data_IF_688811965122
#
_entry.id   IF_688811965122
#
_cell.length_a   1.000
_cell.length_b   1.000
_cell.length_c   1.000
_cell.angle_alpha   90.00
_cell.angle_beta   90.00
_cell.angle_gamma   90.00
#
_symmetry.space_group_name_H-M   'P 1'
#
loop_
_entity.id
_entity.type
_entity.pdbx_description
1 polymer ?
#
# COMPACT_ATOMS: atom_id res chain seq x y z
N UNK A 1 -17.49 14.94 3.70
CA UNK A 1 -15.80 14.69 3.89
C UNK A 1 -15.53 14.34 2.97
N UNK A 2 -14.42 15.38 2.23
CA UNK A 2 -13.92 15.19 1.01
C UNK A 2 -13.02 13.65 0.97
N UNK A 3 -12.89 13.13 0.32
CA UNK A 3 -12.05 11.37 0.06
C UNK A 3 -11.01 12.34 -0.29
N UNK A 4 -9.73 12.08 0.35
CA UNK A 4 -8.23 12.85 -0.08
C UNK A 4 -7.64 11.62 -0.40
N UNK A 5 -8.12 11.89 -2.19
CA UNK A 5 -7.31 10.49 -2.79
C UNK A 5 -6.06 10.92 -2.68
N UNK A 6 -5.26 9.76 -2.92
CA UNK A 6 -3.64 9.03 -2.97
C UNK A 6 -3.53 9.23 -5.04
N UNK A 7 -2.70 9.76 -5.16
CA UNK A 7 -1.74 9.76 -6.76
C UNK A 7 -2.03 8.85 -7.24
N UNK A 8 -1.62 7.60 -6.65
CA UNK A 8 -1.44 6.12 -6.63
C UNK A 8 -1.96 5.47 -5.22
N UNK A 9 -2.48 4.39 -5.40
CA UNK A 9 -2.34 3.53 -4.63
C UNK A 9 -1.85 2.73 -3.52
N UNK A 10 -1.73 2.32 -2.72
CA UNK A 10 -0.59 1.69 -1.99
C UNK A 10 -1.51 0.07 -1.46
N UNK A 11 -0.73 -1.34 -2.30
CA UNK A 11 -1.38 -2.81 -1.78
C UNK A 11 -0.55 -3.02 -0.47
N UNK A 12 -1.25 -3.45 0.37
CA UNK A 12 -0.81 -4.01 1.76
C UNK A 12 -1.53 -5.95 1.58
N UNK A 13 -0.42 -6.56 2.27
CA UNK A 13 -1.49 -7.46 3.08
C UNK A 13 -1.73 -7.41 4.22
N UNK A 14 -3.24 -7.76 4.46
CA UNK A 14 -3.42 -8.42 5.90
C UNK A 14 -3.35 -9.08 6.51
N UNK A 15 -3.65 -9.52 7.71
CA UNK A 15 -3.64 -10.61 8.56
C UNK A 15 -3.97 -11.97 7.91
N UNK A 16 -5.02 -12.06 7.10
CA UNK A 16 -5.64 -12.73 6.44
C UNK A 16 -4.82 -13.40 4.89
N UNK A 17 -3.22 -12.53 4.53
CA UNK A 17 -3.22 -12.62 3.61
C UNK A 17 -3.47 -11.97 2.48
N UNK A 18 -5.01 -10.64 2.08
CA UNK A 18 -5.84 -10.77 1.56
C UNK A 18 -4.75 -9.57 1.01
N UNK A 19 -4.59 -9.31 -0.14
CA UNK A 19 -4.41 -8.04 -0.66
C UNK A 19 -5.35 -6.33 -0.84
N UNK A 20 -4.93 -5.76 0.12
CA UNK A 20 -6.17 -4.47 0.44
C UNK A 20 -5.37 -3.45 -0.39
N UNK A 21 -6.44 -2.72 -0.97
CA UNK A 21 -6.15 -1.46 -1.80
C UNK A 21 -6.47 -0.25 -0.88
N UNK A 22 -5.32 0.54 -0.50
CA UNK A 22 -5.10 1.91 0.33
C UNK A 22 -4.92 3.22 -0.80
N UNK A 23 -6.44 3.51 -1.07
CA UNK A 23 -6.48 4.66 -2.46
C UNK A 23 -6.90 6.05 -1.25
N UNK A 24 -7.00 6.12 -0.29
CA UNK A 24 -7.12 7.11 0.20
C UNK A 24 -6.75 7.49 1.86
N UNK A 25 -6.32 8.63 2.35
CA UNK A 25 -6.01 9.12 3.77
C UNK A 25 -7.11 7.97 4.88
N UNK A 26 -7.92 8.05 4.09
CA UNK A 26 -9.29 7.16 5.32
C UNK A 26 -8.80 5.82 5.13
N UNK A 27 -8.59 5.34 4.16
CA UNK A 27 -8.51 4.07 4.04
C UNK A 27 -7.10 3.67 4.69
N UNK A 28 -5.89 4.40 4.63
CA UNK A 28 -5.03 4.51 6.01
C UNK A 28 -4.87 4.20 6.85
N UNK A 29 -5.49 5.46 7.44
CA UNK A 29 -6.33 5.43 8.62
C UNK A 29 -7.08 4.01 9.70
N UNK A 30 -8.11 4.07 8.30
CA UNK A 30 -9.04 2.93 8.67
C UNK A 30 -8.01 1.47 9.12
N UNK A 31 -7.26 1.18 8.39
CA UNK A 31 -6.20 0.39 8.00
C UNK A 31 -4.83 0.07 9.77
N UNK A 32 -4.06 1.76 9.74
CA UNK A 32 -3.47 1.72 11.02
C UNK A 32 -4.70 1.30 12.34
N UNK A 33 -5.47 2.11 11.91
CA UNK A 33 -6.52 1.77 13.44
C UNK A 33 -6.49 0.67 13.89
N UNK A 34 -6.81 -0.58 13.10
CA UNK A 34 -6.88 -1.91 13.38
C UNK A 34 -5.91 -2.80 13.35
N UNK A 35 -4.12 -1.80 13.49
CA UNK A 35 -2.65 -2.73 13.40
C UNK A 35 -2.80 -2.95 15.20
N UNK A 36 -2.16 -4.23 15.31
CA UNK A 36 -1.95 -4.78 16.80
C UNK A 36 -1.11 -3.86 17.34
N UNK A 37 -1.99 -3.40 18.63
CA UNK A 37 -0.85 -2.82 19.60
C UNK A 37 0.47 -3.00 19.80
N UNK A 38 0.38 -4.36 20.05
CA UNK A 38 2.41 -4.91 20.02
C UNK A 38 2.61 -4.93 19.30
N UNK A 39 2.52 -4.34 18.47
CA UNK A 39 3.69 -4.01 16.71
C UNK A 39 3.32 -2.58 16.76
N UNK A 40 2.70 -1.99 17.47
CA UNK A 40 3.00 -0.18 17.11
C UNK A 40 4.59 0.61 17.67
N UNK A 41 5.16 0.61 16.78
CA UNK A 41 6.51 0.99 16.72
C UNK A 41 6.07 2.47 16.25
N UNK A 42 7.47 3.37 16.81
CA UNK A 42 8.17 4.58 16.15
C UNK A 42 7.39 5.10 14.92
N UNK A 43 7.60 4.03 13.67
CA UNK A 43 7.23 4.54 12.45
C UNK A 43 5.29 4.33 12.49
N UNK A 44 5.09 3.32 13.03
CA UNK A 44 3.67 3.45 13.14
C UNK A 44 3.19 4.72 13.84
N UNK A 45 3.71 5.08 14.29
CA UNK A 45 3.20 6.54 15.21
C UNK A 45 3.50 7.65 14.10
N UNK A 46 4.44 7.74 13.34
CA UNK A 46 4.67 8.63 12.50
C UNK A 46 3.64 8.98 11.50
N UNK A 47 3.45 7.65 10.74
CA UNK A 47 2.15 7.01 9.51
C UNK A 47 1.17 7.61 10.27
N UNK A 48 0.30 7.31 11.58
CA UNK A 48 -0.92 7.87 11.88
C UNK A 48 -0.53 9.75 12.28
N UNK A 49 0.51 9.78 12.68
CA UNK A 49 0.07 11.64 12.92
C UNK A 49 0.78 12.41 11.33
N UNK A 50 0.98 11.74 10.11
CA UNK A 50 1.12 12.08 9.16
C UNK A 50 -0.31 12.10 8.31
N UNK A 51 -1.11 10.96 8.16
CA UNK A 51 -2.28 10.54 8.24
C UNK A 51 -3.42 11.47 8.77
N UNK A 52 -3.51 11.71 9.88
CA UNK A 52 -3.63 12.59 10.58
C UNK A 52 -3.19 13.92 10.32
N UNK A 53 -2.51 14.42 10.05
CA UNK A 53 -1.99 16.38 9.51
C UNK A 53 -2.82 16.43 8.37
N UNK A 54 -2.62 15.20 7.53
CA UNK A 54 -3.35 15.22 5.81
C UNK A 54 -4.68 15.34 6.15
N UNK A 55 -5.61 14.53 6.98
CA UNK A 55 -6.97 15.17 6.81
C UNK A 55 -7.67 16.09 7.39
N UNK A 56 -6.56 17.08 8.33
CA UNK A 56 -6.69 17.96 8.59
C UNK A 56 -6.06 19.76 8.01
N UNK A 57 -5.50 18.72 6.72
CA UNK A 57 -5.53 20.12 5.76
C UNK A 57 -3.43 20.55 6.25
N UNK A 58 -2.90 19.91 7.41
CA UNK A 58 -1.76 20.33 7.50
C UNK A 58 -0.40 19.64 6.95
N UNK A 59 -1.05 18.40 6.21
CA UNK A 59 0.27 17.86 5.47
C UNK A 59 -0.68 18.05 4.33
N UNK A 60 0.73 17.67 2.74
CA UNK A 60 -0.33 17.21 1.70
C UNK A 60 -0.46 15.39 1.86
N UNK A 61 -1.11 15.13 0.87
CA UNK A 61 -1.59 14.26 0.72
C UNK A 61 -0.53 13.35 0.07
N UNK A 62 0.34 13.43 -0.61
CA UNK A 62 1.19 12.47 -0.61
C UNK A 62 2.34 12.40 0.17
N UNK A 63 2.40 13.31 1.11
CA UNK A 63 3.23 13.49 2.29
C UNK A 63 2.73 12.06 3.42
N UNK A 64 1.15 12.25 3.22
CA UNK A 64 0.85 11.33 3.64
C UNK A 64 0.93 9.50 3.40
N UNK A 65 0.90 9.69 2.04
CA UNK A 65 1.15 8.40 1.20
C UNK A 65 2.27 7.78 1.78
N UNK A 66 3.58 8.90 1.41
CA UNK A 66 5.07 8.41 1.76
C UNK A 66 5.00 7.76 3.18
N UNK A 67 4.34 8.50 3.61
CA UNK A 67 4.29 8.07 5.17
C UNK A 67 4.11 6.71 5.17
N UNK A 68 2.55 6.63 4.85
CA UNK A 68 1.82 5.03 5.10
C UNK A 68 2.76 3.97 4.21
N UNK A 69 3.24 4.16 3.01
CA UNK A 69 4.11 3.75 2.08
C UNK A 69 5.85 3.31 2.82
N UNK A 70 6.04 4.28 3.59
CA UNK A 70 7.35 3.62 4.63
C UNK A 70 6.92 2.80 6.03
N UNK A 71 6.30 3.30 6.31
CA UNK A 71 5.14 1.98 7.32
C UNK A 71 5.33 0.65 6.94
N UNK A 72 4.16 0.44 5.41
CA UNK A 72 4.05 -0.73 5.17
C UNK A 72 5.08 -1.63 4.67
N UNK A 73 6.06 -1.11 4.03
CA UNK A 73 7.46 -1.28 3.68
C UNK A 73 8.25 -1.81 4.80
N UNK A 74 8.39 -1.27 6.14
CA UNK A 74 8.97 -1.46 7.07
C UNK A 74 8.70 -2.31 7.77
N UNK A 75 7.22 -2.57 7.81
CA UNK A 75 6.31 -3.47 8.25
C UNK A 75 6.50 -4.97 7.99
N UNK A 76 6.84 -4.94 6.27
CA UNK A 76 7.34 -6.04 5.48
C UNK A 76 5.51 -6.42 4.76
N UNK A 77 4.68 -5.93 4.44
CA UNK A 77 3.43 -5.86 4.19
C UNK A 77 2.65 -5.39 3.13
N UNK A 78 3.87 -4.44 2.18
CA UNK A 78 3.62 -3.26 1.52
C UNK A 78 4.30 -4.41 0.20
N UNK A 79 2.64 -4.87 -0.67
CA UNK A 79 3.12 -5.33 -2.13
C UNK A 79 3.59 -4.53 -3.37
N UNK A 80 4.85 -5.53 -4.05
CA UNK A 80 4.96 -4.68 -4.97
C UNK A 80 3.96 -4.77 -6.10
N UNK A 81 3.68 -3.75 -7.00
CA UNK A 81 2.81 -3.39 -7.54
C UNK A 81 2.09 -4.48 -8.10
N UNK A 82 0.43 -4.71 -7.97
CA UNK A 82 -0.40 -5.66 -8.57
C UNK A 82 -0.09 -6.24 -10.23
N UNK A 83 0.55 -5.51 -10.68
CA UNK A 83 1.24 -6.48 -12.10
C UNK A 83 2.66 -7.23 -11.90
N UNK A 84 2.23 -8.15 -10.93
CA UNK A 84 2.78 -9.53 -11.02
C UNK A 84 1.61 -10.71 -10.60
N UNK A 85 0.25 -10.23 -11.57
CA UNK A 85 -0.45 -11.44 -11.78
C UNK A 85 0.27 -11.84 -13.02
N UNK A 86 1.36 -13.04 -12.67
CA UNK A 86 1.69 -13.91 -14.17
C UNK A 86 0.57 -14.07 -15.47
N UNK A 87 0.96 -13.94 -16.56
CA UNK A 87 0.40 -13.79 -17.90
C UNK A 87 0.43 -15.04 -18.54
N UNK A 88 0.03 -16.04 -17.82
CA UNK A 88 -0.03 -17.48 -18.02
C UNK A 88 0.11 -17.60 -19.24
N UNK A 89 0.17 -17.38 -20.79
CA UNK A 89 0.42 -17.97 -21.95
C UNK A 89 1.67 -16.84 -22.45
N UNK A 90 2.40 -17.91 -22.74
CA UNK A 90 3.36 -17.76 -23.82
C UNK A 90 3.68 -19.51 -23.85
N UNK A 91 2.71 -20.05 -24.69
CA UNK A 91 3.45 -21.26 -25.51
C UNK A 91 4.65 -20.89 -25.59
N UNK A 92 5.64 -22.16 -26.04
CA UNK A 92 6.94 -22.54 -26.26
C UNK A 92 6.42 -21.95 -28.21
N UNK A 93 6.93 -21.39 -28.94
CA UNK A 93 6.89 -21.40 -30.33
C UNK A 93 7.96 -22.33 -30.68
N UNK A 94 7.46 -23.45 -30.97
CA UNK A 94 8.32 -24.37 -31.52
C UNK A 94 7.79 -24.13 -33.16
N UNK A 95 9.08 -23.12 -33.65
CA UNK A 95 8.60 -22.76 -34.72
C UNK A 95 9.97 -22.31 -35.43
N UNK A 96 11.38 -23.26 -35.70
CA UNK A 96 12.34 -23.15 -36.89
C UNK A 96 13.19 -24.25 -36.70
N UNK A 97 13.23 -25.46 -37.18
CA UNK A 97 14.65 -26.05 -37.27
C UNK A 97 14.74 -25.67 -38.60
N UNK A 98 16.01 -25.47 -39.33
CA UNK A 98 16.95 -24.95 -40.31
C UNK A 98 16.65 -26.58 -40.41
N UNK A 99 16.64 -26.15 -42.39
CA UNK A 99 17.16 -27.68 -43.14
C UNK A 99 18.22 -26.87 -43.92
#
# INVERSE_FOLDING_TARGET
MTARSFSSPIFVKDADQAILQIATVADALGFLARWPEQRRGPIYNTAMRACHAAREDRLSVDGARNAFAGFARSVGIREADPVSIEPWIVPPTRGRMPL
#
